data_IF_509456549139
#
_entry.id   IF_509456549139
#
_cell.length_a   1.000
_cell.length_b   1.000
_cell.length_c   1.000
_cell.angle_alpha   90.00
_cell.angle_beta   90.00
_cell.angle_gamma   90.00
#
_symmetry.space_group_name_H-M   'P 1'
#
loop_
_entity.id
_entity.type
_entity.pdbx_description
1 polymer ?
#
# COMPACT_ATOMS: atom_id res chain seq x y z
N UNK A 1 1.68 -13.40 -7.59
CA UNK A 1 2.55 -12.49 -6.54
C UNK A 1 2.27 -11.01 -7.25
N UNK A 2 2.12 -10.03 -6.30
CA UNK A 2 1.72 -8.60 -6.66
C UNK A 2 3.30 -8.02 -7.26
N UNK A 3 3.27 -7.97 -8.99
CA UNK A 3 4.57 -7.36 -9.07
C UNK A 3 4.67 -5.83 -8.95
N UNK A 4 5.06 -5.76 -7.89
CA UNK A 4 5.04 -3.72 -7.48
C UNK A 4 5.42 -3.03 -8.94
N UNK A 5 6.15 -3.60 -9.50
CA UNK A 5 6.30 -3.17 -10.77
C UNK A 5 5.01 -2.52 -11.89
N UNK A 6 4.47 -4.04 -11.78
CA UNK A 6 3.37 -3.54 -13.10
C UNK A 6 1.97 -2.50 -12.58
N UNK A 7 1.82 -2.69 -11.13
CA UNK A 7 1.04 -1.64 -10.61
C UNK A 7 1.69 -0.09 -10.71
N UNK A 8 2.82 -0.14 -10.63
CA UNK A 8 3.45 1.36 -10.82
C UNK A 8 3.19 1.92 -11.83
N UNK A 9 3.91 1.03 -12.96
CA UNK A 9 3.82 1.06 -14.66
C UNK A 9 2.17 1.47 -15.24
N UNK A 10 1.22 1.15 -14.40
CA UNK A 10 -0.06 1.75 -14.66
C UNK A 10 -0.71 2.47 -14.45
N UNK A 11 -0.04 2.99 -12.70
CA UNK A 11 -0.16 4.41 -12.25
C UNK A 11 0.23 5.23 -13.17
N UNK A 12 1.72 5.30 -13.53
CA UNK A 12 2.12 6.52 -14.71
C UNK A 12 1.63 6.41 -15.74
N UNK A 13 1.45 5.42 -16.04
CA UNK A 13 0.19 4.84 -17.75
C UNK A 13 -0.71 6.23 -17.62
N UNK A 14 -1.28 5.91 -16.50
CA UNK A 14 -2.77 6.84 -15.81
C UNK A 14 -2.37 7.73 -15.26
N UNK A 15 -1.52 8.58 -15.41
CA UNK A 15 -1.09 9.57 -14.89
C UNK A 15 -1.51 10.04 -13.61
N UNK A 16 -1.42 9.03 -12.62
CA UNK A 16 -2.01 9.08 -11.58
C UNK A 16 -2.96 9.53 -10.97
N UNK A 17 -4.36 9.12 -11.89
CA UNK A 17 -5.35 9.10 -12.13
C UNK A 17 -6.55 8.53 -12.05
N UNK A 18 -7.36 8.26 -11.49
CA UNK A 18 -8.73 7.14 -11.45
C UNK A 18 -9.09 7.35 -12.82
N UNK A 19 -9.37 6.05 -13.54
CA UNK A 19 -10.05 5.88 -14.72
C UNK A 19 -11.41 6.24 -14.71
N UNK A 20 -11.99 6.35 -12.98
CA UNK A 20 -13.17 6.26 -13.06
C UNK A 20 -14.04 7.58 -13.32
N UNK A 21 -13.15 8.21 -11.93
CA UNK A 21 -13.63 9.33 -11.24
C UNK A 21 -12.33 10.95 -12.13
N UNK A 22 -11.99 10.41 -12.18
CA UNK A 22 -10.47 11.48 -12.64
C UNK A 22 -9.92 11.78 -11.45
N UNK A 23 -9.92 11.21 -9.94
CA UNK A 23 -9.48 11.87 -8.60
C UNK A 23 -8.28 11.19 -8.54
N UNK A 24 -7.35 12.37 -7.87
CA UNK A 24 -5.57 11.64 -8.13
C UNK A 24 -5.66 11.46 -6.35
N UNK A 25 -6.79 11.23 -5.33
CA UNK A 25 -6.69 10.95 -4.06
C UNK A 25 -6.44 9.18 -4.08
N UNK A 26 -5.23 8.88 -3.31
CA UNK A 26 -5.41 7.80 -2.92
C UNK A 26 -4.90 6.82 -4.25
N UNK A 27 -4.27 6.72 -5.06
CA UNK A 27 -4.67 5.62 -6.02
C UNK A 27 -4.09 4.87 -5.82
N UNK A 28 -4.55 3.52 -6.08
CA UNK A 28 -4.52 2.49 -6.25
C UNK A 28 -4.14 1.49 -7.80
N UNK A 29 -3.77 0.54 -7.84
CA UNK A 29 -4.07 -0.52 -8.64
C UNK A 29 -5.14 -1.55 -8.66
N UNK A 30 -6.11 -1.86 -9.26
CA UNK A 30 -7.29 -2.44 -9.15
C UNK A 30 -7.41 -3.87 -10.86
N UNK A 31 -7.01 -5.13 -10.33
CA UNK A 31 -7.17 -5.68 -10.84
C UNK A 31 -8.35 -6.07 -11.81
N UNK A 32 -8.95 -5.96 -13.23
CA UNK A 32 -10.32 -6.83 -13.55
C UNK A 32 -10.52 -7.50 -13.40
N UNK A 33 -9.44 -8.24 -13.73
CA UNK A 33 -9.72 -9.72 -13.90
C UNK A 33 -8.88 -10.51 -12.67
N UNK A 34 -9.42 -11.14 -11.48
CA UNK A 34 -8.32 -11.84 -11.07
C UNK A 34 -6.93 -12.29 -11.08
N UNK A 35 -5.95 -11.90 -10.82
CA UNK A 35 -4.65 -12.19 -11.37
C UNK A 35 -3.96 -11.69 -12.73
N UNK A 36 -4.71 -11.37 -13.08
CA UNK A 36 -4.22 -10.79 -14.53
C UNK A 36 -3.61 -9.32 -14.22
N UNK A 37 -2.28 -9.14 -14.58
CA UNK A 37 -2.12 -7.98 -14.49
C UNK A 37 -1.99 -6.80 -15.61
N UNK A 38 -2.76 -7.82 -16.92
CA UNK A 38 -2.68 -6.91 -18.07
C UNK A 38 -4.26 -6.41 -17.86
N UNK A 39 -5.18 -6.72 -17.11
CA UNK A 39 -6.17 -6.16 -16.73
C UNK A 39 -6.12 -5.07 -15.73
N UNK A 40 -5.13 -4.68 -15.15
CA UNK A 40 -4.94 -3.69 -14.17
C UNK A 40 -5.19 -2.50 -14.47
N UNK A 41 -6.12 -1.74 -14.07
CA UNK A 41 -6.22 -0.20 -13.89
C UNK A 41 -5.85 0.63 -13.27
N UNK A 42 -5.80 1.94 -13.16
CA UNK A 42 -5.99 2.83 -11.82
C UNK A 42 -7.29 3.23 -11.26
N UNK A 43 -7.63 3.01 -10.20
CA UNK A 43 -8.71 3.87 -9.36
C UNK A 43 -8.15 4.59 -7.80
N UNK A 44 -9.10 5.53 -7.84
CA UNK A 44 -9.09 6.05 -6.25
C UNK A 44 -9.42 5.01 -5.09
N UNK A 45 -9.16 5.17 -4.25
CA UNK A 45 -9.55 4.49 -2.81
C UNK A 45 -10.92 4.19 -2.92
N UNK A 46 -11.67 5.34 -2.97
CA UNK A 46 -13.24 5.54 -3.00
C UNK A 46 -14.10 4.19 -4.32
N UNK A 47 -13.28 4.61 -5.12
CA UNK A 47 -14.01 3.95 -6.27
C UNK A 47 -13.55 2.56 -6.25
N UNK A 48 -12.32 2.03 -6.30
CA UNK A 48 -11.90 0.99 -6.03
C UNK A 48 -12.44 -0.03 -4.78
N UNK A 49 -12.90 0.79 -3.81
CA UNK A 49 -13.58 -0.06 -2.63
C UNK A 49 -15.36 -0.43 -2.89
N UNK A 50 -15.82 0.70 -4.42
CA UNK A 50 -17.10 0.29 -4.59
C UNK A 50 -17.12 -1.06 -5.81
N UNK A 51 -15.92 -1.56 -5.79
CA UNK A 51 -15.85 -2.48 -7.20
C UNK A 51 -15.57 -3.89 -6.14
N UNK A 52 -15.56 -3.70 -5.00
CA UNK A 52 -15.32 -4.64 -3.52
C UNK A 52 -16.56 -4.53 -2.95
N UNK A 53 -17.71 -4.92 -2.93
CA UNK A 53 -18.73 -4.85 -2.29
C UNK A 53 -18.27 -5.93 -0.93
N UNK A 54 -17.89 -6.85 -0.75
CA UNK A 54 -17.70 -7.89 -0.14
C UNK A 54 -16.67 -7.51 0.86
N UNK A 55 -15.77 -6.43 0.53
CA UNK A 55 -14.93 -5.95 1.50
C UNK A 55 -14.81 -4.49 2.28
N UNK A 56 -14.24 -4.34 3.54
CA UNK A 56 -14.46 -3.25 4.29
C UNK A 56 -14.00 -2.26 3.68
N UNK A 57 -14.88 -1.12 3.47
CA UNK A 57 -14.60 0.30 2.32
C UNK A 57 -12.78 1.22 3.65
N UNK A 58 -13.04 0.98 4.86
CA UNK A 58 -11.81 1.40 5.58
C UNK A 58 -10.49 0.70 4.92
N UNK A 59 -10.28 -0.40 4.36
CA UNK A 59 -9.31 -1.25 3.42
C UNK A 59 -9.04 -0.41 2.13
N UNK A 60 -9.39 -0.06 1.66
CA UNK A 60 -9.47 0.71 0.77
C UNK A 60 -8.83 2.42 0.81
N UNK A 61 -9.71 3.01 1.96
CA UNK A 61 -9.65 4.39 1.98
C UNK A 61 -8.21 4.53 2.71
N UNK A 62 -7.41 3.70 3.04
CA UNK A 62 -6.47 3.28 4.36
C UNK A 62 -5.29 2.68 3.61
N UNK A 63 -5.70 2.19 2.51
CA UNK A 63 -4.36 1.47 2.04
C UNK A 63 -3.47 2.47 1.60
N UNK A 64 -2.35 2.54 2.14
CA UNK A 64 -1.00 3.30 1.20
C UNK A 64 -0.67 1.47 1.03
N UNK A 65 -1.05 0.87 -0.02
CA UNK A 65 -0.38 -0.45 -0.49
C UNK A 65 1.32 0.41 -1.59
N UNK A 66 2.06 -0.20 -0.47
CA UNK A 66 3.62 0.60 -0.87
C UNK A 66 3.56 -1.03 0.08
N UNK A 67 4.15 -2.22 -0.65
CA UNK A 67 4.97 -3.38 0.13
C UNK A 67 6.35 -2.66 0.09
N UNK A 68 6.76 -2.46 1.08
CA UNK A 68 8.38 -2.30 1.60
C UNK A 68 9.04 -3.17 0.18
N UNK A 69 10.04 -2.52 -0.27
CA UNK A 69 11.54 -3.05 -0.99
C UNK A 69 12.85 -2.25 0.06
N UNK A 70 13.16 -2.81 1.05
CA UNK A 70 14.11 -2.55 1.88
C UNK A 70 15.44 -2.51 0.49
N UNK A 71 15.39 -1.01 0.27
CA UNK A 71 16.03 -0.67 -1.22
C UNK A 71 16.81 0.47 -0.65
N UNK A 72 18.01 0.34 -1.07
CA UNK A 72 18.84 1.82 -0.63
C UNK A 72 18.09 2.95 -2.13
N UNK A 73 18.70 4.15 -1.90
CA UNK A 73 18.82 5.10 -2.87
C UNK A 73 19.42 4.49 -4.41
N UNK A 74 20.53 3.61 -4.15
CA UNK A 74 21.41 3.02 -5.49
C UNK A 74 20.29 2.08 -5.98
N UNK A 75 19.64 1.08 -5.08
CA UNK A 75 18.36 0.15 -5.69
C UNK A 75 17.49 0.68 -6.27
N UNK A 76 16.91 1.61 -5.97
CA UNK A 76 16.15 2.23 -6.21
C UNK A 76 16.05 2.74 -8.00
N UNK A 77 17.29 3.27 -8.21
CA UNK A 77 17.64 4.09 -8.98
C UNK A 77 18.39 3.18 -10.31
N UNK A 78 18.50 1.62 -9.56
CA UNK A 78 19.04 1.07 -10.58
C UNK A 78 17.29 0.26 -10.90
N UNK A 79 16.77 -0.38 -10.52
CA UNK A 79 15.93 -1.32 -10.01
C UNK A 79 14.82 -0.21 -11.09
N UNK A 80 14.92 1.06 -10.82
CA UNK A 80 13.32 2.13 -11.74
C UNK A 80 13.93 2.76 -12.79
N UNK A 81 15.32 3.01 -13.05
CA UNK A 81 15.93 3.68 -13.67
C UNK A 81 15.73 5.23 -13.56
N UNK A 82 15.55 5.51 -12.31
CA UNK A 82 15.43 6.57 -11.81
C UNK A 82 16.73 7.34 -10.89
N UNK A 83 17.66 8.25 -12.22
CA UNK A 83 18.66 9.45 -11.98
C UNK A 83 18.59 10.26 -10.98
N UNK A 84 17.22 10.73 -10.94
CA UNK A 84 16.92 12.05 -10.29
C UNK A 84 17.08 12.29 -8.56
N UNK A 85 18.10 12.94 -7.91
CA UNK A 85 17.93 12.99 -6.44
C UNK A 85 16.79 13.44 -6.37
N UNK A 86 16.13 14.00 -6.28
CA UNK A 86 14.54 14.85 -5.82
C UNK A 86 13.79 13.42 -5.93
N UNK A 87 13.38 12.93 -7.14
CA UNK A 87 12.35 11.58 -7.15
C UNK A 87 13.15 10.47 -6.61
N UNK A 88 13.53 10.42 -6.26
CA UNK A 88 14.60 9.03 -5.33
C UNK A 88 14.57 9.93 -3.55
N UNK A 89 14.53 10.95 -3.40
CA UNK A 89 14.31 11.11 -2.13
C UNK A 89 12.33 11.41 -1.44
N UNK A 90 11.44 12.03 -2.63
CA UNK A 90 10.16 11.83 -2.66
C UNK A 90 9.59 10.24 -2.79
N UNK A 91 10.18 9.18 -3.06
CA UNK A 91 9.90 7.89 -3.42
C UNK A 91 10.18 6.67 -1.80
N UNK A 92 11.38 7.87 -1.31
CA UNK A 92 12.19 7.25 -0.18
C UNK A 92 11.41 7.54 1.08
N UNK A 93 10.55 9.08 1.54
CA UNK A 93 10.04 9.84 1.82
C UNK A 93 8.13 8.94 1.64
N UNK A 94 7.30 8.69 0.77
CA UNK A 94 6.59 8.00 0.10
C UNK A 94 6.53 6.62 0.83
N UNK A 95 7.74 6.03 1.01
CA UNK A 95 7.78 4.24 1.47
C UNK A 95 7.88 4.76 2.93
N UNK A 96 8.52 5.69 3.38
CA UNK A 96 8.58 5.60 5.12
C UNK A 96 7.66 6.01 5.34
N UNK A 97 6.47 6.84 4.93
CA UNK A 97 5.18 7.65 5.55
C UNK A 97 4.38 6.27 5.39
N UNK A 98 4.29 5.23 4.49
CA UNK A 98 3.62 4.01 4.56
C UNK A 98 4.07 3.13 5.60
N UNK A 99 5.10 2.78 6.36
CA UNK A 99 5.42 1.92 7.51
C UNK A 99 5.09 2.87 8.75
N UNK A 100 5.05 4.13 8.96
CA UNK A 100 4.39 4.59 10.39
C UNK A 100 2.97 4.46 10.44
N UNK A 101 2.55 5.03 9.22
CA UNK A 101 1.23 4.47 8.98
C UNK A 101 0.48 3.20 9.08
N UNK A 102 0.97 2.40 8.49
CA UNK A 102 0.47 1.10 8.78
C UNK A 102 1.07 0.80 10.14
N UNK A 103 2.09 1.23 10.77
CA UNK A 103 2.16 0.67 12.10
C UNK A 103 1.26 1.23 13.42
N UNK A 104 0.85 2.79 12.83
CA UNK A 104 -0.61 2.85 13.91
C UNK A 104 -1.47 2.78 13.15
N UNK A 105 -2.01 1.72 12.26
CA UNK A 105 -3.32 1.19 12.12
C UNK A 105 -3.47 -0.56 13.08
N UNK A 106 -2.25 -0.93 12.81
CA UNK A 106 -2.34 -2.18 13.98
C UNK A 106 -2.47 -1.96 15.04
N UNK A 107 -2.08 -0.82 15.97
CA UNK A 107 -2.15 -0.19 16.97
C UNK A 107 -3.57 0.42 17.48
N UNK A 108 -4.07 0.57 16.34
CA UNK A 108 -5.54 1.33 16.73
C UNK A 108 -6.23 -0.13 16.49
N UNK A 109 -6.21 -1.04 15.92
CA UNK A 109 -7.33 -1.88 15.93
C UNK A 109 -6.48 -3.32 17.01
N UNK A 110 -5.51 -3.10 17.31
CA UNK A 110 -4.77 -4.01 18.67
C UNK A 110 -5.71 -3.52 19.80
N UNK A 111 -6.17 -2.32 19.67
CA UNK A 111 -6.61 -1.29 21.50
C UNK A 111 -8.31 -1.32 20.72
N UNK A 112 -8.67 -1.70 20.00
CA UNK A 112 -9.91 -2.05 19.68
C UNK A 112 -10.48 -3.38 19.80
N UNK A 113 -9.38 -4.24 20.50
CA UNK A 113 -9.52 -5.52 21.19
C UNK A 113 -9.91 -6.67 19.99
N UNK A 114 -9.37 -6.35 18.42
CA UNK A 114 -9.04 -7.28 17.26
C UNK A 114 -7.35 -8.25 17.35
N UNK A 115 -7.94 -8.94 17.04
CA UNK A 115 -6.95 -10.30 17.40
C UNK A 115 -6.07 -10.22 16.50
N UNK A 116 -5.02 -10.29 16.74
CA UNK A 116 -3.03 -10.08 16.47
C UNK A 116 -3.07 -11.05 15.18
N UNK A 117 -3.32 -12.22 15.11
CA UNK A 117 -3.58 -13.30 13.48
C UNK A 117 -4.27 -12.55 13.01
N UNK A 118 -5.80 -11.90 13.01
CA UNK A 118 -6.42 -11.32 12.54
C UNK A 118 -5.59 -10.14 11.49
N UNK A 119 -5.02 -9.01 12.22
CA UNK A 119 -4.32 -8.24 12.22
C UNK A 119 -3.74 -8.51 10.97
N UNK A 120 -2.73 -9.70 11.78
CA UNK A 120 -1.42 -9.99 10.74
C UNK A 120 -2.13 -10.47 9.09
N UNK A 121 -3.12 -11.22 8.75
CA UNK A 121 -3.90 -11.94 7.84
C UNK A 121 -3.35 -10.06 7.26
N UNK A 122 -4.75 -9.25 7.63
CA UNK A 122 -4.74 -8.47 6.75
C UNK A 122 -3.77 -7.58 6.13
N UNK A 123 -2.85 -7.23 7.09
CA UNK A 123 -1.45 -6.43 6.72
C UNK A 123 -0.37 -7.49 6.10
N UNK A 124 -0.67 -8.53 5.98
CA UNK A 124 0.35 -9.75 5.05
C UNK A 124 1.22 -9.76 6.05
N UNK A 125 1.06 -9.42 7.04
CA UNK A 125 2.79 -9.88 8.25
C UNK A 125 2.37 -10.84 9.51
N UNK A 126 3.62 -11.52 10.00
CA UNK A 126 3.44 -12.55 10.24
C UNK A 126 2.86 -11.84 12.00
N UNK A 127 2.23 -12.91 12.72
CA UNK A 127 1.81 -12.65 13.92
C UNK A 127 2.87 -11.62 14.84
N UNK A 128 4.25 -12.58 15.09
CA UNK A 128 5.18 -12.25 15.50
C UNK A 128 5.63 -10.17 15.50
N UNK A 129 5.39 -10.05 14.03
CA UNK A 129 5.78 -9.19 13.74
C UNK A 129 4.42 -7.88 14.47
N UNK A 130 3.16 -8.06 14.08
CA UNK A 130 2.30 -7.63 14.35
C UNK A 130 2.38 -7.18 16.16
N UNK A 131 3.17 -8.60 16.87
CA UNK A 131 3.17 -8.30 18.64
C UNK A 131 4.29 -7.25 18.83
N UNK A 132 5.25 -7.15 17.83
CA UNK A 132 6.28 -6.10 18.08
C UNK A 132 5.87 -4.95 17.62
N UNK A 133 5.96 -4.46 16.86
CA UNK A 133 4.75 -3.51 16.22
C UNK A 133 3.83 -2.41 17.51
N UNK A 134 2.75 -3.22 17.93
CA UNK A 134 2.67 -2.81 19.59
C UNK A 134 3.11 -2.90 20.44
N UNK A 135 4.30 -3.55 20.85
CA UNK A 135 5.04 -3.58 22.04
C UNK A 135 6.23 -2.10 21.67
N UNK A 136 6.80 -2.01 20.96
CA UNK A 136 7.38 -0.96 20.19
C UNK A 136 6.64 0.53 20.86
N UNK A 137 5.53 0.44 21.40
CA UNK A 137 4.82 1.38 21.42
C UNK A 137 4.24 1.60 22.68
N UNK A 138 4.99 1.26 23.76
CA UNK A 138 4.78 0.65 25.22
C UNK A 138 3.49 0.38 25.53
N UNK A 139 2.18 -0.42 25.03
CA UNK A 139 1.66 -1.30 25.22
C UNK A 139 2.40 -3.30 26.24
N UNK A 140 1.94 -3.16 27.25
CA UNK A 140 2.38 -4.20 28.27
C UNK A 140 2.39 -5.72 27.49
#
# INVERSE_FOLDING_TARGET
MKTQTAIIKVKVRDNYSCQECGSREKIQGHHKIKNDDDSLITLCALCHSKSHPDMPQALFLNSNHVTEPKLSMLEISNQYGITSKPALHSILHQMARGTYERNQQIRILHKSGENMAQIGRWFKISRQAVRDIVKQAGGD
#
